data_IF_464957281975
#
_entry.id   IF_464957281975
#
_cell.length_a   1.000
_cell.length_b   1.000
_cell.length_c   1.000
_cell.angle_alpha   90.00
_cell.angle_beta   90.00
_cell.angle_gamma   90.00
#
_symmetry.space_group_name_H-M   'P 1'
#
loop_
_entity.id
_entity.type
_entity.pdbx_description
1 polymer ?
#
# COMPACT_ATOMS: atom_id res chain seq x y z
N UNK A 1 10.01 12.27 -1.40
CA UNK A 1 10.78 13.32 -0.61
C UNK A 1 12.03 12.23 -0.42
N UNK A 2 13.16 13.01 -0.34
CA UNK A 2 14.89 12.71 0.16
C UNK A 2 14.97 13.52 1.65
N UNK A 3 14.92 12.43 2.33
CA UNK A 3 15.50 12.84 3.94
C UNK A 3 16.90 12.45 3.62
N UNK A 4 18.08 13.34 4.11
CA UNK A 4 19.43 13.39 4.29
C UNK A 4 19.55 13.80 5.48
N UNK A 5 20.65 13.07 6.03
CA UNK A 5 21.15 13.30 7.16
C UNK A 5 22.57 13.59 6.88
N UNK A 6 22.76 14.69 7.24
CA UNK A 6 24.08 15.92 6.80
C UNK A 6 25.46 15.84 7.68
N UNK A 7 25.17 14.68 8.92
CA UNK A 7 26.33 14.25 9.69
C UNK A 7 26.86 12.68 9.18
N UNK A 8 25.62 11.87 8.99
CA UNK A 8 26.05 11.01 8.17
C UNK A 8 26.37 10.50 6.41
N UNK A 9 25.86 11.45 5.78
CA UNK A 9 25.43 11.40 4.62
C UNK A 9 25.08 9.99 3.72
N UNK A 10 23.68 9.43 4.86
CA UNK A 10 22.67 9.09 4.43
C UNK A 10 21.21 9.48 3.57
N UNK A 11 21.03 8.89 2.75
CA UNK A 11 19.93 9.61 2.03
C UNK A 11 18.73 8.40 2.24
N UNK A 12 17.44 8.64 2.69
CA UNK A 12 16.69 8.03 2.33
C UNK A 12 15.67 8.47 1.52
N UNK A 13 15.09 7.86 0.38
CA UNK A 13 13.83 7.28 -0.57
C UNK A 13 13.29 6.76 -0.90
N UNK A 14 12.15 6.91 -1.15
CA UNK A 14 10.89 6.24 -1.25
C UNK A 14 10.75 6.38 -2.37
N UNK A 15 10.38 5.34 -3.40
CA UNK A 15 10.38 5.57 -4.79
C UNK A 15 9.01 4.33 -5.08
N UNK A 16 7.93 4.76 -5.95
CA UNK A 16 7.11 3.97 -6.24
C UNK A 16 6.54 3.55 -7.67
N UNK A 17 6.67 2.60 -8.09
CA UNK A 17 6.51 2.46 -9.50
C UNK A 17 5.09 2.50 -10.10
N UNK A 18 4.68 3.27 -11.00
CA UNK A 18 3.11 3.02 -11.67
C UNK A 18 3.95 2.43 -13.46
N UNK A 19 2.72 1.39 -13.48
CA UNK A 19 2.85 0.67 -14.51
C UNK A 19 2.21 -0.63 -14.58
N UNK A 20 2.28 -1.55 -15.40
CA UNK A 20 1.38 -2.64 -15.49
C UNK A 20 2.45 -4.10 -14.94
N UNK A 21 1.86 -4.84 -14.52
CA UNK A 21 2.33 -6.13 -13.50
C UNK A 21 3.41 -6.38 -14.54
N UNK A 22 4.58 -7.17 -14.47
CA UNK A 22 5.46 -7.77 -15.15
C UNK A 22 6.73 -6.72 -15.01
N UNK A 23 5.87 -5.75 -15.33
CA UNK A 23 7.03 -4.50 -15.49
C UNK A 23 8.06 -4.44 -14.57
N UNK A 24 9.74 -4.39 -14.89
CA UNK A 24 10.38 -3.92 -14.02
C UNK A 24 11.19 -2.54 -14.34
N UNK A 25 11.52 -1.31 -13.21
CA UNK A 25 12.35 -0.53 -13.14
C UNK A 25 13.46 -0.94 -12.05
N UNK A 26 14.64 -0.44 -12.86
CA UNK A 26 15.66 -0.43 -11.92
C UNK A 26 16.31 1.04 -11.21
N UNK A 27 16.56 0.89 -10.06
CA UNK A 27 16.73 2.38 -9.58
C UNK A 27 18.49 2.31 -9.82
N UNK A 28 19.00 3.45 -10.28
CA UNK A 28 20.61 3.03 -10.02
C UNK A 28 20.88 4.52 -9.72
N UNK A 29 21.74 4.66 -9.32
CA UNK A 29 22.54 5.84 -8.53
C UNK A 29 23.73 6.07 -9.35
N UNK A 30 24.12 7.42 -9.62
CA UNK A 30 25.24 7.51 -10.50
C UNK A 30 26.31 8.41 -9.60
N UNK A 31 27.58 8.11 -8.93
CA UNK A 31 28.30 8.81 -8.65
C UNK A 31 29.80 8.81 -8.82
N UNK A 32 30.68 9.91 -8.88
CA UNK A 32 31.81 10.04 -9.55
C UNK A 32 32.40 9.51 -11.10
N UNK A 33 31.18 9.62 -11.81
CA UNK A 33 31.03 9.13 -12.84
C UNK A 33 30.87 7.31 -13.08
N UNK A 34 30.33 6.78 -12.04
CA UNK A 34 30.22 5.45 -11.97
C UNK A 34 29.06 5.49 -11.87
N UNK A 35 27.94 4.52 -12.44
CA UNK A 35 26.75 4.38 -12.69
C UNK A 35 26.38 2.69 -12.00
N UNK A 36 25.71 2.56 -10.49
CA UNK A 36 25.58 1.33 -9.53
C UNK A 36 24.36 1.14 -9.72
N UNK A 37 23.65 -0.15 -9.83
CA UNK A 37 22.44 -0.33 -9.89
C UNK A 37 22.24 -0.51 -8.53
N UNK A 38 21.06 -0.18 -7.94
CA UNK A 38 20.74 -0.34 -6.29
C UNK A 38 19.66 -1.20 -6.22
N UNK A 39 18.89 -1.13 -6.46
CA UNK A 39 17.52 -2.51 -6.75
C UNK A 39 16.79 -1.82 -7.69
N UNK A 40 16.08 -3.21 -8.08
CA UNK A 40 14.97 -3.50 -9.48
C UNK A 40 13.53 -3.11 -8.52
N UNK A 41 12.94 -2.63 -8.85
CA UNK A 41 11.51 -2.66 -8.42
C UNK A 41 9.92 -3.15 -9.43
N UNK A 42 10.43 -4.51 -8.86
CA UNK A 42 8.89 -5.08 -9.64
C UNK A 42 7.95 -4.82 -9.25
N UNK A 43 6.49 -4.48 -10.42
CA UNK A 43 5.35 -4.30 -10.73
C UNK A 43 4.62 -5.88 -10.33
N UNK A 44 4.21 -6.15 -9.35
CA UNK A 44 3.47 -7.14 -9.78
C UNK A 44 1.84 -7.40 -9.47
N UNK A 45 0.89 -8.05 -10.35
CA UNK A 45 -0.23 -8.06 -9.59
C UNK A 45 -0.63 -8.97 -8.77
N UNK A 46 -1.47 -8.10 -7.76
CA UNK A 46 -2.14 -8.61 -6.47
C UNK A 46 -2.44 -10.32 -6.79
N UNK A 47 -2.57 -11.04 -5.18
CA UNK A 47 -3.19 -11.82 -5.25
C UNK A 47 -4.71 -11.78 -5.25
N UNK A 48 -5.39 -10.82 -5.30
CA UNK A 48 -6.67 -9.98 -4.80
C UNK A 48 -7.33 -9.60 -5.54
N UNK A 49 -8.58 -8.88 -5.56
CA UNK A 49 -9.50 -7.71 -6.12
C UNK A 49 -9.48 -6.86 -4.97
N UNK A 50 -9.73 -5.71 -5.46
CA UNK A 50 -10.29 -4.68 -4.66
C UNK A 50 -10.93 -3.90 -5.00
N UNK A 51 -12.30 -3.54 -4.35
CA UNK A 51 -13.36 -2.40 -5.00
C UNK A 51 -12.52 -1.01 -4.95
N UNK A 52 -11.46 -1.03 -5.16
CA UNK A 52 -10.95 0.09 -4.98
C UNK A 52 -9.65 -0.02 -4.86
N UNK A 53 -8.76 0.69 -6.19
CA UNK A 53 -7.14 1.26 -5.96
C UNK A 53 -6.93 2.66 -6.00
N UNK A 54 -7.91 3.51 -5.82
CA UNK A 54 -8.10 4.48 -5.87
C UNK A 54 -7.37 5.81 -4.84
N UNK A 55 -6.49 6.30 -4.81
CA UNK A 55 -6.14 7.59 -3.76
C UNK A 55 -6.81 8.22 -3.40
N UNK A 56 -6.92 8.47 -1.95
CA UNK A 56 -8.29 9.13 -0.96
C UNK A 56 -7.68 10.67 -0.57
N UNK A 57 -8.55 11.55 -0.35
CA UNK A 57 -8.54 12.55 0.33
C UNK A 57 -9.50 12.73 1.23
N UNK A 58 -9.72 12.87 2.60
CA UNK A 58 -10.33 12.51 3.39
C UNK A 58 -9.72 13.63 4.69
N UNK A 59 -10.55 14.08 5.66
CA UNK A 59 -10.71 14.95 6.78
C UNK A 59 -10.46 14.09 8.17
N UNK A 60 -9.69 14.36 9.04
CA UNK A 60 -10.04 13.51 10.33
C UNK A 60 -11.28 13.26 10.40
N UNK A 61 -11.35 11.93 11.27
CA UNK A 61 -12.97 11.47 12.01
C UNK A 61 -13.49 10.93 10.57
N UNK A 62 -13.42 10.76 9.23
CA UNK A 62 -14.13 10.18 8.53
C UNK A 62 -13.32 9.04 8.33
N UNK A 63 -13.86 7.75 7.91
CA UNK A 63 -14.35 6.57 7.81
C UNK A 63 -14.86 6.41 5.88
N UNK A 64 -13.90 5.24 5.70
CA UNK A 64 -14.10 4.26 4.53
C UNK A 64 -14.05 2.97 4.81
N UNK A 65 -14.91 2.03 4.14
CA UNK A 65 -14.82 0.37 3.69
C UNK A 65 -14.64 0.23 2.73
N UNK A 66 -13.51 -0.31 2.64
CA UNK A 66 -12.99 -1.92 0.76
C UNK A 66 -13.49 -2.80 1.07
N UNK A 67 -13.28 -3.30 0.17
CA UNK A 67 -13.64 -5.12 -0.18
C UNK A 67 -12.35 -5.56 -0.70
N UNK A 68 -11.67 -6.48 -0.54
CA UNK A 68 -10.91 -7.22 -0.78
C UNK A 68 -11.31 -8.59 -1.04
N UNK A 69 -11.22 -9.38 -2.31
CA UNK A 69 -11.18 -10.67 -2.75
C UNK A 69 -10.36 -11.52 -3.55
N UNK A 70 -9.90 -11.99 -2.18
CA UNK A 70 -8.49 -12.66 -3.19
C UNK A 70 -8.74 -13.74 -3.62
N UNK A 71 -8.04 -13.61 -4.96
CA UNK A 71 -8.18 -15.16 -6.01
C UNK A 71 -8.19 -16.31 -5.60
N UNK A 72 -7.50 -16.78 -4.80
CA UNK A 72 -7.68 -18.02 -3.72
C UNK A 72 -8.57 -17.85 -2.62
N UNK A 73 -9.43 -18.27 -2.76
CA UNK A 73 -10.48 -18.27 -1.96
C UNK A 73 -10.12 -19.36 -0.18
N UNK A 74 -8.77 -20.11 -0.32
CA UNK A 74 -8.78 -20.14 0.74
C UNK A 74 -7.70 -19.60 1.77
N UNK A 75 -7.32 -18.16 1.08
CA UNK A 75 -6.31 -17.46 1.64
C UNK A 75 -7.39 -16.20 2.12
N UNK A 76 -7.22 -15.94 3.76
CA UNK A 76 -7.80 -14.74 4.31
C UNK A 76 -6.72 -13.97 4.45
N UNK A 77 -6.93 -12.39 3.87
CA UNK A 77 -6.65 -10.92 3.76
C UNK A 77 -6.23 -10.77 4.76
N UNK A 78 -5.49 -9.68 5.31
CA UNK A 78 -5.23 -9.14 6.38
C UNK A 78 -5.37 -7.22 5.79
N UNK A 79 -5.08 -6.47 6.69
CA UNK A 79 -5.06 -4.95 6.07
C UNK A 79 -4.27 -4.27 7.31
N UNK A 80 -3.60 -3.16 7.17
CA UNK A 80 -2.97 -2.13 8.07
C UNK A 80 -2.39 -1.37 7.43
N UNK A 81 -2.40 0.05 8.16
CA UNK A 81 -1.83 1.25 7.28
C UNK A 81 -0.21 1.10 7.65
N UNK A 82 0.62 1.58 7.08
CA UNK A 82 1.69 2.24 6.70
C UNK A 82 2.29 3.15 7.95
N UNK A 83 1.09 4.00 8.60
CA UNK A 83 1.45 5.07 9.99
C UNK A 83 0.09 4.58 10.32
N UNK A 84 0.11 4.12 11.61
CA UNK A 84 -1.33 3.82 12.48
C UNK A 84 -1.59 5.25 13.07
N UNK A 85 -0.88 6.00 13.66
CA UNK A 85 -1.30 7.30 14.09
C UNK A 85 -1.88 8.71 13.21
N UNK A 86 -1.65 8.10 11.46
CA UNK A 86 -2.54 8.91 10.91
C UNK A 86 -4.05 8.38 10.00
N UNK A 87 -3.75 6.89 10.36
CA UNK A 87 -4.80 5.86 9.83
C UNK A 87 -4.74 5.28 10.41
N UNK A 88 -5.95 4.17 10.93
CA UNK A 88 -6.06 3.20 11.65
C UNK A 88 -7.10 2.06 10.95
N UNK A 89 -6.79 0.62 10.61
CA UNK A 89 -7.77 0.20 10.10
C UNK A 89 -8.19 -1.39 10.77
N UNK A 90 -9.30 -1.58 10.90
CA UNK A 90 -9.90 -2.57 11.44
C UNK A 90 -10.62 -3.56 10.44
N UNK A 91 -10.89 -5.18 10.45
CA UNK A 91 -11.66 -5.71 9.76
C UNK A 91 -13.15 -5.64 9.65
N UNK A 92 -13.80 -5.33 8.96
CA UNK A 92 -15.68 -4.86 9.28
C UNK A 92 -15.78 -6.33 8.60
N UNK A 93 -15.97 -7.18 8.97
CA UNK A 93 -16.62 -8.67 8.48
C UNK A 93 -15.86 -9.00 6.62
N UNK A 94 -16.61 -10.64 6.61
CA UNK A 94 -16.68 -11.04 5.59
C UNK A 94 -17.57 -11.66 4.84
N UNK A 95 -18.32 -11.45 3.73
CA UNK A 95 -19.37 -12.46 3.13
C UNK A 95 -18.71 -13.47 2.14
N UNK A 96 -19.46 -14.36 1.68
CA UNK A 96 -19.31 -15.42 1.06
C UNK A 96 -20.24 -14.74 -0.31
N UNK A 97 -19.24 -14.84 -1.72
CA UNK A 97 -20.60 -14.97 -2.55
C UNK A 97 -21.13 -15.75 -3.39
N UNK A 98 -21.94 -15.79 -4.36
CA UNK A 98 -22.66 -16.24 -4.81
C UNK A 98 -21.59 -17.24 -6.27
N UNK A 99 -20.25 -16.62 -6.54
CA UNK A 99 -19.08 -17.64 -7.33
C UNK A 99 -18.39 -18.35 -6.28
N UNK A 100 -18.46 -18.60 -5.14
CA UNK A 100 -18.06 -18.91 -4.01
C UNK A 100 -16.58 -18.54 -3.72
N UNK A 101 -16.53 -17.26 -3.89
CA UNK A 101 -15.45 -16.72 -3.42
C UNK A 101 -15.94 -15.43 -2.10
N UNK A 102 -14.81 -15.53 -1.33
CA UNK A 102 -14.95 -14.73 -0.13
C UNK A 102 -15.05 -13.40 -0.11
N UNK A 103 -15.38 -12.43 0.01
CA UNK A 103 -15.10 -10.81 0.30
C UNK A 103 -14.65 -10.45 1.58
N UNK A 104 -13.67 -9.83 1.77
CA UNK A 104 -13.47 -9.29 3.32
C UNK A 104 -13.25 -7.78 3.08
N UNK A 105 -13.71 -7.20 4.40
CA UNK A 105 -14.24 -5.91 4.10
C UNK A 105 -12.94 -5.30 5.49
N UNK A 106 -12.83 -3.97 4.77
CA UNK A 106 -11.88 -3.58 5.65
C UNK A 106 -12.68 -2.21 6.05
N UNK A 107 -12.39 -1.59 7.52
CA UNK A 107 -12.51 -0.15 7.54
C UNK A 107 -11.00 0.92 7.90
N UNK A 108 -11.25 1.92 7.33
CA UNK A 108 -9.88 2.33 8.01
C UNK A 108 -11.18 3.84 8.51
N UNK A 109 -10.33 4.31 9.27
CA UNK A 109 -10.53 5.56 10.43
C UNK A 109 -9.55 6.79 10.26
N UNK A 110 -9.52 8.21 9.92
CA UNK A 110 -8.82 8.92 9.76
C UNK A 110 -8.65 10.09 11.06
N UNK A 111 -7.42 10.03 11.55
CA UNK A 111 -7.00 10.01 12.86
C UNK A 111 -5.88 11.26 13.03
N UNK A 112 -5.41 11.94 12.58
CA UNK A 112 -4.32 13.14 12.62
C UNK A 112 -4.17 13.29 10.83
N UNK A 113 -4.21 14.55 10.57
CA UNK A 113 -3.79 15.27 9.37
C UNK A 113 -2.03 14.66 8.79
N UNK A 114 -1.77 14.06 7.84
CA UNK A 114 -1.11 13.47 7.25
C UNK A 114 -1.46 12.31 5.74
N UNK A 115 -0.35 11.53 5.85
CA UNK A 115 -0.59 10.46 3.99
C UNK A 115 -0.23 9.18 4.97
N UNK A 116 -0.63 8.41 4.84
CA UNK A 116 -0.68 6.72 4.77
C UNK A 116 -1.46 6.22 4.05
N UNK A 117 -0.10 4.98 3.64
CA UNK A 117 -0.80 3.91 2.71
C UNK A 117 -1.70 2.99 3.12
N UNK A 118 -2.35 2.47 2.86
CA UNK A 118 -3.10 1.28 3.11
C UNK A 118 -2.74 -0.13 2.71
N UNK A 119 -1.99 -1.12 2.98
CA UNK A 119 -1.64 -2.21 2.75
C UNK A 119 -2.70 -3.40 2.97
N UNK A 120 -2.41 -4.60 2.18
CA UNK A 120 -3.04 -5.37 2.09
C UNK A 120 -2.30 -6.84 2.10
N UNK A 121 -2.11 -7.84 3.23
CA UNK A 121 -1.54 -9.08 3.75
C UNK A 121 -1.64 -10.34 3.08
N UNK A 122 -1.47 -10.96 1.66
CA UNK A 122 -1.91 -12.54 1.40
C UNK A 122 -0.69 -13.46 1.60
N UNK A 123 -0.84 -13.99 1.91
CA UNK A 123 0.55 -15.14 1.93
C UNK A 123 1.43 -15.06 2.59
N UNK A 124 1.54 -14.12 3.55
CA UNK A 124 3.07 -13.10 4.32
C UNK A 124 3.30 -11.88 3.32
N UNK A 125 2.66 -11.98 2.32
CA UNK A 125 3.43 -11.00 1.27
C UNK A 125 2.38 -9.78 1.63
N UNK A 126 2.94 -8.05 1.85
CA UNK A 126 1.91 -7.31 1.60
C UNK A 126 1.69 -6.44 -0.22
N UNK A 127 0.84 -5.65 0.23
CA UNK A 127 1.04 -5.32 -1.17
C UNK A 127 -0.21 -3.85 -1.14
N UNK A 128 0.21 -3.33 -1.30
CA UNK A 128 -0.08 -1.39 -1.17
C UNK A 128 -1.42 -1.46 -2.31
N UNK A 129 -2.33 -1.25 -1.99
CA UNK A 129 -3.80 -0.84 -2.50
C UNK A 129 -4.02 0.39 -2.65
N UNK A 130 -3.76 1.49 -1.95
CA UNK A 130 -3.56 2.92 -2.04
C UNK A 130 -3.02 3.57 -1.26
N UNK A 131 -3.32 5.27 -1.37
CA UNK A 131 -2.79 6.38 0.09
C UNK A 131 -4.33 7.11 0.07
N UNK A 132 -3.88 7.63 1.51
CA UNK A 132 -5.29 8.39 1.81
C UNK A 132 -4.26 9.87 2.29
N UNK A 133 -4.31 10.78 1.90
CA UNK A 133 -4.19 11.95 2.33
C UNK A 133 -5.24 12.39 3.34
N UNK A 134 -4.65 12.64 4.55
CA UNK A 134 -5.71 13.26 5.69
C UNK A 134 -5.59 14.78 6.32
N UNK A 135 -6.75 15.29 5.87
CA UNK A 135 -5.94 16.73 6.16
C UNK A 135 -7.29 17.24 7.63
N UNK A 136 -7.03 18.13 7.87
CA UNK A 136 -7.88 18.60 9.23
C UNK A 136 -9.58 18.65 8.80
#
# INVERSE_FOLDING_TARGET
MIKRDAATGVAEVEVYGLGGAGQNVDISMTADGETTQLCTVSLINPPFVSDTTVNFVKKVGNTYCYQIVPRDSSKTPTSNSGNSTILDINAAGKKRQADGTTAYYFKFVCKTPGCAGVYVTVDGQAYRVFYCNVTA
#
